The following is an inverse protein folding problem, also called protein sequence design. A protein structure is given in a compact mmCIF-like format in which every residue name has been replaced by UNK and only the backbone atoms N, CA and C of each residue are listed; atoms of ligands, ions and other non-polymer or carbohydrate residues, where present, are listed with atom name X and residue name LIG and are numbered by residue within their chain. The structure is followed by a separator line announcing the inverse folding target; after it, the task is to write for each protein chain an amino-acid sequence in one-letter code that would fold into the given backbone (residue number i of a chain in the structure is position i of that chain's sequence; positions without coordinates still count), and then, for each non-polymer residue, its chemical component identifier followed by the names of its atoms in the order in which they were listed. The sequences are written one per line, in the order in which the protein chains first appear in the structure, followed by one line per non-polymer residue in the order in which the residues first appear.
data_IF_836802916386
#
_entry.id   IF_836802916386
#
_cell.length_a   1.000
_cell.length_b   1.000
_cell.length_c   1.000
_cell.angle_alpha   90.00
_cell.angle_beta   90.00
_cell.angle_gamma   90.00
#
_symmetry.space_group_name_H-M   'P 1'
#
loop_
_entity.id
_entity.type
_entity.pdbx_description
1 polymer ?
#
# COMPACT_ATOMS: atom_id res chain seq x y z
N UNK A 1 -19.81 -18.54 -2.96
CA UNK A 1 -19.03 -16.92 -3.16
C UNK A 1 -17.99 -17.50 -3.93
N UNK A 2 -18.14 -17.42 -5.60
CA UNK A 2 -16.56 -17.64 -5.72
C UNK A 2 -15.23 -16.31 -5.58
N UNK A 3 -13.98 -16.69 -5.65
CA UNK A 3 -13.04 -15.77 -5.62
C UNK A 3 -13.29 -14.73 -6.55
N UNK A 4 -13.63 -14.86 -7.75
CA UNK A 4 -14.06 -13.72 -8.96
C UNK A 4 -15.33 -13.04 -8.60
N UNK A 5 -16.13 -13.59 -8.27
CA UNK A 5 -17.60 -13.23 -7.75
C UNK A 5 -17.50 -12.37 -6.56
N UNK A 6 -16.14 -12.33 -5.39
CA UNK A 6 -16.09 -11.86 -4.16
C UNK A 6 -15.59 -10.16 -4.87
N UNK A 7 -15.41 -9.94 -6.55
CA UNK A 7 -14.85 -8.97 -6.65
C UNK A 7 -15.41 -8.23 -8.08
N UNK A 8 -16.23 -9.02 -8.29
CA UNK A 8 -17.08 -9.04 -9.80
C UNK A 8 -18.79 -8.53 -9.45
N UNK A 9 -18.84 -9.20 -8.66
CA UNK A 9 -20.56 -8.98 -8.49
C UNK A 9 -20.62 -7.60 -7.81
N UNK A 10 -21.95 -6.64 -8.48
CA UNK A 10 -22.15 -5.84 -7.95
C UNK A 10 -22.41 -5.45 -6.52
N UNK A 11 -23.01 -5.79 -5.62
CA UNK A 11 -24.12 -5.34 -4.26
C UNK A 11 -22.54 -6.15 -3.67
N UNK A 12 -21.77 -7.17 -3.45
CA UNK A 12 -20.09 -7.45 -2.95
C UNK A 12 -19.49 -6.16 -3.10
N UNK A 13 -19.36 -6.03 -4.09
CA UNK A 13 -18.50 -4.70 -4.45
C UNK A 13 -18.69 -3.42 -4.29
N UNK A 14 -20.15 -3.25 -4.10
CA UNK A 14 -20.59 -1.70 -3.85
C UNK A 14 -19.84 -1.86 -2.26
N UNK A 15 -20.63 -3.03 -1.32
CA UNK A 15 -20.78 -3.28 -0.13
C UNK A 15 -18.95 -3.47 0.79
N UNK A 16 -18.05 -3.35 0.00
CA UNK A 16 -16.72 -3.67 0.16
C UNK A 16 -16.38 -2.43 -0.01
N UNK A 17 -16.73 -1.61 -1.01
CA UNK A 17 -16.40 0.06 -1.10
C UNK A 17 -16.71 0.97 -0.48
N UNK A 18 -18.07 0.42 0.11
CA UNK A 18 -19.00 1.43 1.55
C UNK A 18 -17.82 1.15 2.77
N UNK A 19 -17.16 -0.20 3.11
CA UNK A 19 -16.81 -0.68 4.38
C UNK A 19 -15.36 0.70 4.26
N UNK A 20 -14.60 0.54 2.98
CA UNK A 20 -13.32 0.57 2.84
C UNK A 20 -13.46 2.49 2.97
N UNK A 21 -14.04 2.87 2.31
CA UNK A 21 -14.50 4.80 2.04
C UNK A 21 -14.84 5.25 3.80
N UNK A 22 -16.07 3.98 4.53
CA UNK A 22 -16.04 4.56 5.71
C UNK A 22 -14.87 4.55 7.20
N UNK A 23 -14.10 3.44 6.88
CA UNK A 23 -13.16 2.66 7.39
C UNK A 23 -11.97 4.26 7.35
N UNK A 24 -11.24 4.51 5.98
CA UNK A 24 -10.70 5.75 5.78
C UNK A 24 -11.32 7.14 6.28
N UNK A 25 -12.43 7.60 6.05
CA UNK A 25 -13.14 8.33 6.41
C UNK A 25 -12.90 9.20 8.14
N UNK A 26 -13.01 7.85 8.71
CA UNK A 26 -13.19 7.35 10.09
C UNK A 26 -11.79 7.70 11.04
N UNK A 27 -11.17 7.35 9.92
CA UNK A 27 -9.30 7.05 10.15
C UNK A 27 -9.32 5.74 10.85
N UNK A 28 -9.94 4.77 10.42
CA UNK A 28 -9.97 3.15 11.02
C UNK A 28 -9.47 2.26 9.83
N UNK A 29 -9.04 0.82 10.26
CA UNK A 29 -8.15 0.23 9.17
C UNK A 29 -9.22 -0.64 8.72
N UNK A 30 -9.29 -0.38 7.25
CA UNK A 30 -10.19 -1.29 6.64
C UNK A 30 -9.77 -2.63 5.92
N UNK A 31 -10.10 -3.91 6.65
CA UNK A 31 -9.50 -5.23 6.68
C UNK A 31 -10.48 -6.38 5.99
N UNK A 32 -10.38 -6.88 5.07
CA UNK A 32 -10.69 -7.36 3.98
C UNK A 32 -10.95 -8.62 4.21
N UNK A 33 -11.98 -9.32 3.80
CA UNK A 33 -12.40 -10.76 4.31
C UNK A 33 -11.72 -11.76 3.75
N UNK A 34 -11.64 -13.11 4.28
CA UNK A 34 -11.13 -14.10 3.84
C UNK A 34 -10.96 -14.59 2.72
N UNK A 35 -10.16 -15.35 2.07
CA UNK A 35 -10.67 -16.23 0.63
C UNK A 35 -10.02 -17.81 1.01
N UNK A 36 -11.28 -18.26 0.15
CA UNK A 36 -11.22 -19.83 0.42
C UNK A 36 -10.26 -20.81 0.38
N UNK A 37 -9.74 -19.94 -1.35
CA UNK A 37 -8.98 -21.17 -1.47
C UNK A 37 -7.42 -20.87 -0.52
N UNK A 38 -6.91 -21.89 -0.44
CA UNK A 38 -5.58 -22.36 0.07
C UNK A 38 -5.09 -22.57 -0.15
N UNK A 39 -4.67 -23.52 -1.37
CA UNK A 39 -3.29 -24.41 -1.61
C UNK A 39 -3.42 -23.31 -3.37
N UNK A 40 -4.08 -22.45 -3.84
CA UNK A 40 -3.64 -21.74 -4.91
C UNK A 40 -2.67 -20.47 -4.49
N UNK A 41 -1.91 -20.26 -4.42
CA UNK A 41 -1.14 -19.18 -3.84
C UNK A 41 -1.10 -18.18 -4.53
N UNK A 42 -1.28 -18.52 -6.30
CA UNK A 42 -1.48 -17.26 -7.00
C UNK A 42 -2.53 -16.85 -6.79
N UNK A 43 -4.07 -17.32 -6.76
CA UNK A 43 -5.25 -16.87 -6.86
C UNK A 43 -5.38 -15.87 -5.43
N UNK A 44 -4.51 -16.50 -4.23
CA UNK A 44 -4.38 -16.00 -2.90
C UNK A 44 -3.80 -14.60 -3.52
N UNK A 45 -2.44 -14.52 -4.09
CA UNK A 45 -1.87 -13.19 -3.94
C UNK A 45 -2.57 -12.20 -5.21
N UNK A 46 -3.22 -12.60 -5.93
CA UNK A 46 -4.00 -12.17 -6.84
C UNK A 46 -4.97 -11.33 -5.91
N UNK A 47 -6.08 -12.15 -5.10
CA UNK A 47 -6.93 -11.57 -4.75
C UNK A 47 -6.74 -10.63 -3.49
N UNK A 48 -5.44 -10.87 -3.00
CA UNK A 48 -4.82 -9.78 -1.66
C UNK A 48 -4.37 -8.05 -2.59
N UNK A 49 -3.56 -8.50 -3.90
CA UNK A 49 -3.15 -7.60 -4.31
C UNK A 49 -4.69 -6.58 -4.69
N UNK A 50 -6.44 -7.00 -5.44
CA UNK A 50 -6.91 -6.65 -5.76
C UNK A 50 -7.97 -5.76 -4.47
N UNK A 51 -7.76 -6.65 -3.30
CA UNK A 51 -8.11 -6.45 -2.15
C UNK A 51 -7.35 -4.71 -1.61
N UNK A 52 -6.11 -4.86 -2.00
CA UNK A 52 -5.20 -3.93 -1.51
C UNK A 52 -4.96 -2.17 -2.69
N UNK A 53 -5.08 -2.84 -3.96
CA UNK A 53 -4.65 -1.93 -5.02
C UNK A 53 -6.08 -1.48 -5.65
N UNK A 54 -7.11 -2.21 -5.50
CA UNK A 54 -8.62 -1.62 -5.99
C UNK A 54 -9.38 -1.15 -5.22
N UNK A 55 -9.08 -1.95 -3.92
CA UNK A 55 -10.81 -1.76 -3.06
C UNK A 55 -10.09 -1.08 -1.82
N UNK A 56 -8.79 -0.23 -1.72
CA UNK A 56 -7.85 0.87 -0.60
C UNK A 56 -8.53 -0.13 0.53
N UNK A 57 -8.34 -1.54 1.27
CA UNK A 57 -8.10 -2.49 1.67
C UNK A 57 -6.38 -2.58 2.67
N UNK A 58 -6.15 -1.92 3.46
CA UNK A 58 -5.15 -2.07 4.26
C UNK A 58 -4.85 -3.41 5.25
N UNK A 59 -5.59 -4.38 5.52
CA UNK A 59 -5.42 -5.69 5.97
C UNK A 59 -6.42 -6.76 5.27
N UNK A 60 -6.17 -7.76 5.42
CA UNK A 60 -6.61 -9.46 5.04
C UNK A 60 -6.57 -10.08 5.94
N UNK A 61 -7.82 -10.79 6.30
CA UNK A 61 -7.57 -12.22 7.02
C UNK A 61 -7.12 -13.15 6.60
N UNK A 62 -6.35 -14.15 7.57
CA UNK A 62 -5.46 -15.57 6.30
C UNK A 62 -6.52 -16.90 7.24
N UNK A 63 -6.99 -17.78 6.74
CA UNK A 63 -7.50 -18.67 7.27
C UNK A 63 -6.48 -20.24 6.85
N UNK A 64 -5.16 -19.91 6.24
CA UNK A 64 -4.86 -20.75 6.14
C UNK A 64 -2.88 -20.37 6.35
N UNK A 65 -2.09 -21.30 6.89
CA UNK A 65 -0.60 -20.63 6.69
C UNK A 65 0.09 -20.46 5.34
N UNK A 66 -0.47 -21.05 4.63
CA UNK A 66 -0.24 -20.72 2.98
C UNK A 66 -0.90 -19.35 2.82
N UNK A 67 -1.32 -18.68 3.49
CA UNK A 67 -1.99 -17.44 2.77
C UNK A 67 -1.66 -16.28 3.16
N UNK A 68 -0.57 -16.45 4.45
CA UNK A 68 0.03 -15.46 4.95
C UNK A 68 1.37 -14.90 4.48
N UNK A 69 2.40 -15.38 3.42
CA UNK A 69 3.08 -14.85 2.72
C UNK A 69 2.85 -14.07 1.50
N UNK A 70 1.73 -14.46 0.63
CA UNK A 70 1.12 -14.21 -0.51
C UNK A 70 0.40 -12.56 -0.11
N UNK A 71 -0.31 -12.76 1.10
CA UNK A 71 -0.85 -11.51 1.82
C UNK A 71 -0.35 -10.55 2.51
N UNK A 72 1.02 -10.68 2.92
CA UNK A 72 1.71 -9.80 3.38
C UNK A 72 2.66 -9.32 2.14
N UNK A 73 3.21 -10.06 1.22
CA UNK A 73 3.61 -9.52 0.25
C UNK A 73 2.64 -8.55 -0.80
N UNK A 74 1.64 -8.79 -1.30
CA UNK A 74 0.58 -8.08 -1.57
C UNK A 74 0.17 -6.90 -0.96
N UNK A 75 0.45 -6.37 -0.05
CA UNK A 75 0.21 -5.59 0.99
C UNK A 75 0.95 -4.30 1.13
N UNK A 76 2.60 -5.28 0.87
CA UNK A 76 4.04 -4.27 0.85
C UNK A 76 4.49 -3.49 -0.72
N UNK A 77 4.42 -2.46 -0.42
CA UNK A 77 5.22 -1.34 -1.34
C UNK A 77 6.04 -2.51 -2.21
N UNK A 78 5.98 -2.50 -3.21
CA UNK A 78 7.27 -2.97 -4.42
C UNK A 78 8.43 -1.52 -4.49
N UNK A 79 9.23 -2.59 -4.90
CA UNK A 79 11.23 -1.91 -4.97
C UNK A 79 10.13 -0.79 -6.28
N UNK A 80 10.07 -0.38 -7.11
CA UNK A 80 9.94 0.17 -8.06
C UNK A 80 9.15 1.67 -7.22
N UNK A 81 8.17 1.57 -6.36
CA UNK A 81 7.66 1.83 -5.88
C UNK A 81 8.25 3.07 -5.17
N UNK A 82 9.15 2.41 -3.91
CA UNK A 82 9.94 2.71 -3.20
C UNK A 82 10.83 3.89 -3.56
N UNK A 83 11.24 3.42 -4.58
CA UNK A 83 12.69 4.21 -5.86
C UNK A 83 12.01 5.55 -6.29
N UNK A 84 10.58 5.36 -6.35
CA UNK A 84 9.87 6.62 -7.27
C UNK A 84 9.58 7.47 -5.84
N UNK A 85 9.06 7.13 -4.89
CA UNK A 85 9.21 7.70 -3.86
C UNK A 85 9.99 8.26 -3.31
N UNK A 86 10.96 8.10 -2.66
CA UNK A 86 12.31 8.39 -2.57
C UNK A 86 12.55 9.41 -3.12
N UNK A 87 12.92 9.01 -4.48
CA UNK A 87 13.15 10.34 -6.15
C UNK A 87 12.78 11.52 -5.32
N UNK A 88 11.48 11.40 -5.45
CA UNK A 88 10.24 12.21 -5.57
C UNK A 88 10.32 13.04 -4.29
N UNK A 89 10.51 12.69 -3.00
CA UNK A 89 10.89 13.17 -1.99
C UNK A 89 12.07 14.16 -1.42
N UNK A 90 13.48 13.32 -1.79
CA UNK A 90 14.63 14.27 -1.94
C UNK A 90 14.47 15.28 -3.04
N UNK A 91 13.63 15.40 -4.21
CA UNK A 91 13.77 16.43 -4.73
C UNK A 91 12.93 17.38 -4.12
N UNK A 92 11.98 16.60 -3.69
CA UNK A 92 11.12 17.93 -2.72
C UNK A 92 11.70 19.00 -1.65
N UNK A 93 12.38 17.57 -1.32
CA UNK A 93 13.42 18.09 -0.01
C UNK A 93 14.55 19.37 -0.41
N UNK A 94 15.34 19.32 -1.48
CA UNK A 94 15.92 19.34 -2.44
C UNK A 94 14.99 21.18 -2.52
N UNK A 95 14.20 21.25 -2.60
CA UNK A 95 13.37 22.67 -3.12
C UNK A 95 12.33 23.28 -2.22
N UNK A 96 13.47 22.68 -0.91
CA UNK A 96 12.63 23.15 0.64
C UNK A 96 10.90 23.41 0.47
N UNK A 97 10.02 21.83 -0.12
CA UNK A 97 9.25 21.51 -0.47
C UNK A 97 8.21 22.17 -1.42
N UNK A 98 8.94 22.83 -2.14
CA UNK A 98 8.31 23.72 -3.04
C UNK A 98 7.56 22.88 -4.28
N UNK A 99 6.74 23.01 -5.10
CA UNK A 99 6.26 22.48 -6.21
C UNK A 99 7.32 21.63 -7.06
N UNK A 100 7.67 20.47 -7.61
CA UNK A 100 8.94 20.08 -8.33
C UNK A 100 7.91 19.21 -10.08
N UNK A 101 9.18 19.67 -10.70
CA UNK A 101 8.62 18.50 -11.87
C UNK A 101 9.52 17.14 -12.01
N UNK A 102 8.57 15.78 -12.15
CA UNK A 102 9.33 14.49 -11.84
C UNK A 102 8.81 14.03 -13.13
N UNK A 103 9.21 13.18 -13.58
CA UNK A 103 9.63 12.91 -15.41
C UNK A 103 7.73 13.56 -16.04
N UNK A 104 7.48 14.36 -16.30
CA UNK A 104 6.95 15.31 -16.73
C UNK A 104 5.71 15.40 -15.71
N UNK A 105 5.66 15.12 -14.95
CA UNK A 105 4.66 15.34 -13.97
C UNK A 105 4.60 16.57 -13.06
N UNK A 106 3.96 17.25 -12.79
CA UNK A 106 3.75 18.55 -11.60
C UNK A 106 3.85 17.76 -9.96
N UNK A 107 4.59 17.58 -9.25
CA UNK A 107 4.43 16.64 -7.51
C UNK A 107 4.51 18.42 -6.77
N UNK A 108 3.90 18.23 -5.84
CA UNK A 108 3.33 19.17 -4.98
C UNK A 108 3.27 18.63 -3.30
N UNK A 109 2.60 19.42 -2.15
CA UNK A 109 2.73 18.45 -1.17
C UNK A 109 1.70 17.81 -0.89
N UNK A 110 0.47 17.98 -1.68
CA UNK A 110 -0.79 17.06 -1.80
C UNK A 110 -0.07 15.75 -2.32
N UNK A 111 0.68 15.16 -3.38
CA UNK A 111 1.23 14.07 -3.91
C UNK A 111 2.74 13.73 -2.89
N UNK A 112 3.04 14.56 -2.26
CA UNK A 112 5.00 14.09 -1.29
C UNK A 112 3.59 13.71 -0.21
N UNK A 113 2.71 13.62 0.16
CA UNK A 113 2.23 12.42 1.21
C UNK A 113 1.73 10.98 0.72
N UNK A 114 1.56 11.22 -0.70
CA UNK A 114 1.53 9.62 -0.82
C UNK A 114 3.04 9.15 -0.69
N UNK A 115 3.69 9.74 -1.40
CA UNK A 115 4.90 9.18 -1.49
C UNK A 115 5.66 8.90 0.09
N UNK A 116 5.35 10.18 0.57
CA UNK A 116 5.74 9.63 1.93
C UNK A 116 5.15 8.40 2.89
N UNK A 117 3.59 8.24 2.37
CA UNK A 117 2.93 7.16 2.93
C UNK A 117 3.51 5.40 2.25
N UNK A 118 4.26 5.71 1.34
CA UNK A 118 4.88 4.47 0.40
C UNK A 118 6.42 4.55 1.59
N UNK A 119 7.21 5.42 1.25
CA UNK A 119 8.53 5.11 2.68
C UNK A 119 7.98 4.79 3.94
N UNK A 120 6.94 4.94 4.72
CA UNK A 120 6.78 4.88 5.97
C UNK A 120 6.25 3.25 6.12
N UNK A 121 5.32 2.61 4.84
CA UNK A 121 4.74 1.49 4.87
C UNK A 121 6.28 0.54 4.75
N UNK A 122 6.72 1.28 3.61
CA UNK A 122 8.32 0.26 3.34
C UNK A 122 8.60 -0.40 4.46
N UNK A 123 9.21 1.24 5.53
CA UNK A 123 10.38 0.52 6.88
C UNK A 123 9.24 0.28 7.62
N UNK A 124 8.06 0.29 7.81
CA UNK A 124 7.31 -0.77 9.08
C UNK A 124 6.92 -2.09 8.68
N UNK A 125 7.18 -2.61 7.50
CA UNK A 125 6.78 -3.99 7.01
C UNK A 125 8.37 -4.66 6.65
N UNK A 126 8.96 -3.88 6.60
CA UNK A 126 10.77 -4.45 6.71
C UNK A 126 11.05 -4.70 5.35
N UNK A 127 10.62 -3.58 4.45
CA UNK A 127 11.12 -4.07 3.16
C UNK A 127 12.37 -3.36 3.56
N UNK A 128 13.38 -3.28 2.11
CA UNK A 128 14.71 -2.97 2.22
C UNK A 128 14.93 -1.46 1.70
N UNK A 129 14.89 -0.05 2.63
CA UNK A 129 14.99 1.31 2.22
C UNK A 129 16.29 1.29 1.37
N UNK A 130 16.28 2.21 1.05
CA UNK A 130 17.65 2.43 0.12
C UNK A 130 18.29 3.64 1.73
N UNK A 131 19.74 3.81 1.39
CA UNK A 131 20.38 4.06 2.84
C UNK A 131 20.33 5.59 2.42
N UNK A 132 19.72 6.47 1.65
CA UNK A 132 19.58 7.56 1.33
C UNK A 132 18.21 7.86 1.84
N UNK A 133 17.23 7.19 1.96
CA UNK A 133 16.08 7.32 2.48
C UNK A 133 16.35 6.94 4.13
N UNK A 134 16.90 5.97 4.33
CA UNK A 134 17.14 6.18 5.59
C UNK A 134 17.65 7.05 6.41
N UNK A 135 19.13 7.56 6.57
CA UNK A 135 19.63 9.17 6.05
C UNK A 135 18.69 10.37 6.02
N UNK A 136 18.12 10.48 5.28
CA UNK A 136 17.60 11.36 4.84
C UNK A 136 16.31 11.88 5.69
N UNK A 137 15.17 10.56 5.95
CA UNK A 137 14.10 10.30 6.54
C UNK A 137 13.86 9.64 7.79
N UNK A 138 14.36 8.89 7.83
CA UNK A 138 14.70 7.37 9.20
C UNK A 138 15.73 7.69 10.52
N UNK A 139 16.26 8.42 9.79
CA UNK A 139 17.80 8.74 10.77
C UNK A 139 16.96 9.33 12.14
N UNK A 140 17.06 8.36 13.38
CA UNK A 140 16.71 8.67 14.65
C UNK A 140 17.66 9.90 15.00
N UNK A 141 16.85 10.93 15.44
CA UNK A 141 17.84 12.03 15.82
C UNK A 141 18.62 11.43 17.44
N UNK A 142 20.08 11.57 17.21
CA UNK A 142 20.76 11.69 18.30
C UNK A 142 20.36 12.44 19.74
N UNK A 143 19.28 11.75 20.62
CA UNK A 143 19.24 12.23 22.08
C UNK A 143 20.37 12.76 22.74
#
# INVERSE_FOLDING_TARGET
MSLAGQFSHPLVLRAKLEISAACHAAGKLPSHCVVTEYSDTQAIAQAATRASRELGYARMWSIHPNQIRPIVEAFAPVPAEIEAALDILLAAQAADWAPIAHRGLLQDRASYRYHWHVLERAARTGRSLPDTARSAFFATAAV
#
